data_IF_722852393521
#
_entry.id   IF_722852393521
#
_cell.length_a   1.000
_cell.length_b   1.000
_cell.length_c   1.000
_cell.angle_alpha   90.00
_cell.angle_beta   90.00
_cell.angle_gamma   90.00
#
_symmetry.space_group_name_H-M   'P 1'
#
loop_
_entity.id
_entity.type
_entity.pdbx_description
1 polymer ?
#
# COMPACT_ATOMS: atom_id res chain seq x y z
N UNK A 1 -11.81 5.71 -2.64
CA UNK A 1 -10.37 6.14 -2.68
C UNK A 1 -9.40 5.39 -3.63
N UNK A 2 -7.93 6.23 -3.78
CA UNK A 2 -7.51 6.01 -5.08
C UNK A 2 -6.36 4.21 -4.50
N UNK A 3 -6.69 3.36 -5.80
CA UNK A 3 -5.64 2.63 -5.51
C UNK A 3 -4.27 2.67 -6.17
N UNK A 4 -2.72 2.99 -4.81
CA UNK A 4 -1.38 3.21 -5.41
C UNK A 4 -0.18 2.02 -5.11
N UNK A 5 0.41 2.39 -6.17
CA UNK A 5 1.99 1.89 -6.07
C UNK A 5 2.28 2.53 -4.90
N UNK A 6 2.71 2.31 -4.04
CA UNK A 6 3.85 2.83 -3.13
C UNK A 6 5.15 2.12 -2.93
N UNK A 7 6.04 2.82 -3.09
CA UNK A 7 7.61 2.15 -2.53
C UNK A 7 8.40 2.71 -1.17
N UNK A 8 8.49 1.81 -0.68
CA UNK A 8 8.58 2.34 1.16
C UNK A 8 10.21 2.25 0.78
N UNK A 9 10.54 0.98 0.22
CA UNK A 9 12.63 1.12 -0.05
C UNK A 9 12.42 0.50 -1.35
N UNK A 10 13.64 0.06 -1.50
CA UNK A 10 13.98 -0.99 -2.64
C UNK A 10 13.45 -2.14 -3.26
N UNK A 11 13.12 -2.52 -2.05
CA UNK A 11 12.84 -4.20 -2.03
C UNK A 11 11.17 -3.91 -1.25
N UNK A 12 10.91 -3.19 -1.25
CA UNK A 12 9.08 -2.92 -0.87
C UNK A 12 8.32 -2.42 -1.33
N UNK A 13 7.22 -2.96 -2.34
CA UNK A 13 6.10 -2.22 -3.31
C UNK A 13 5.42 -3.23 -2.89
N UNK A 14 4.30 -1.69 -2.82
CA UNK A 14 3.40 -1.97 -2.18
C UNK A 14 1.98 -1.77 -3.09
N UNK A 15 0.77 -2.62 -3.29
CA UNK A 15 0.08 -2.04 -4.19
C UNK A 15 -1.31 -2.44 -2.62
N UNK A 16 -1.96 -0.92 -2.68
CA UNK A 16 -3.01 -0.36 -1.54
C UNK A 16 -3.46 0.62 -1.78
N UNK A 17 -5.08 1.03 -1.38
CA UNK A 17 -5.69 1.86 -1.07
C UNK A 17 -5.03 2.84 0.11
N UNK A 18 -4.85 3.79 -0.26
CA UNK A 18 -4.19 5.24 0.07
C UNK A 18 -5.19 6.47 0.77
N UNK A 19 -5.34 6.63 2.17
CA UNK A 19 -6.07 7.89 2.25
C UNK A 19 -4.96 8.53 3.13
N UNK A 20 -5.20 9.93 3.13
CA UNK A 20 -4.29 10.97 4.15
C UNK A 20 -5.37 11.44 5.30
N UNK A 21 -4.68 11.73 6.31
CA UNK A 21 -5.33 11.32 7.16
C UNK A 21 -4.50 13.11 7.64
N UNK A 22 -5.42 13.87 8.22
CA UNK A 22 -4.76 15.35 9.09
C UNK A 22 -4.10 14.68 10.41
N UNK A 23 -3.33 15.35 10.71
CA UNK A 23 -2.48 14.42 11.62
C UNK A 23 -1.25 15.47 12.37
N UNK A 24 -0.70 16.09 13.67
CA UNK A 24 0.28 16.39 14.10
C UNK A 24 1.27 15.94 13.50
N UNK A 25 2.38 17.67 13.22
CA UNK A 25 3.77 16.85 13.10
C UNK A 25 4.58 15.54 14.00
N UNK A 26 5.08 14.95 13.41
CA UNK A 26 5.55 13.28 14.00
C UNK A 26 4.29 12.72 14.24
N UNK A 27 3.33 12.59 13.89
CA UNK A 27 2.34 11.68 14.42
C UNK A 27 1.97 10.76 12.66
N UNK A 28 1.42 9.52 12.61
CA UNK A 28 1.10 8.99 10.95
C UNK A 28 -0.21 9.76 10.89
N UNK A 29 0.46 10.27 9.47
CA UNK A 29 -0.35 10.81 8.52
C UNK A 29 -1.16 10.15 7.27
N UNK A 30 -0.51 8.95 7.22
CA UNK A 30 -1.44 8.30 6.12
C UNK A 30 -2.24 6.74 6.60
N UNK A 31 -3.01 6.61 5.89
CA UNK A 31 -3.51 5.09 6.54
C UNK A 31 -3.15 4.28 4.98
N UNK A 32 -2.90 2.86 5.12
CA UNK A 32 -3.21 1.76 3.87
C UNK A 32 -3.89 1.10 3.85
N UNK A 33 -4.68 1.06 3.03
CA UNK A 33 -6.25 0.23 3.73
C UNK A 33 -5.71 -1.43 2.36
N UNK A 34 -5.94 -2.71 3.23
CA UNK A 34 -5.74 -3.81 2.10
C UNK A 34 -4.22 -3.43 0.98
N UNK A 35 -3.13 -3.59 1.88
CA UNK A 35 -2.34 -3.16 1.29
C UNK A 35 -1.49 -4.73 1.16
N UNK A 36 -0.93 -4.92 -0.23
CA UNK A 36 -0.24 -5.68 -0.79
C UNK A 36 1.21 -5.75 -1.07
N UNK A 37 1.74 -6.87 -0.58
CA UNK A 37 3.44 -6.63 -1.53
C UNK A 37 3.36 -7.13 -2.62
N UNK A 38 3.68 -6.46 -3.67
CA UNK A 38 4.27 -6.85 -4.85
C UNK A 38 5.33 -6.95 -4.94
N UNK A 39 5.69 -8.29 -6.04
CA UNK A 39 6.94 -8.94 -6.17
C UNK A 39 7.17 -9.05 -7.72
N UNK A 40 8.20 -9.36 -7.96
CA UNK A 40 8.65 -9.29 -9.35
C UNK A 40 8.16 -10.12 -10.31
N UNK A 41 8.10 -10.98 -9.78
CA UNK A 41 7.12 -12.06 -10.68
C UNK A 41 5.62 -11.96 -11.08
N UNK A 42 5.02 -10.72 -10.32
CA UNK A 42 3.57 -10.47 -10.20
C UNK A 42 2.84 -10.97 -9.56
N UNK A 43 3.52 -11.63 -8.39
CA UNK A 43 2.60 -12.22 -7.47
C UNK A 43 2.48 -11.11 -6.50
N UNK A 44 1.28 -11.18 -5.41
CA UNK A 44 0.59 -10.11 -4.48
C UNK A 44 0.70 -10.73 -3.25
N UNK A 45 0.90 -10.67 -2.31
CA UNK A 45 0.65 -11.38 -0.92
C UNK A 45 0.15 -10.25 0.07
N UNK A 46 -0.23 -10.26 1.33
CA UNK A 46 -0.95 -9.52 2.21
C UNK A 46 0.68 -9.07 2.56
N UNK A 47 0.86 -7.60 2.71
CA UNK A 47 1.83 -6.39 3.34
C UNK A 47 2.50 -7.95 4.24
N UNK A 48 1.61 -7.71 5.70
CA UNK A 48 2.59 -8.22 6.74
C UNK A 48 1.31 -9.27 6.91
N UNK A 49 1.78 -10.36 6.80
CA UNK A 49 1.43 -12.22 6.74
C UNK A 49 0.77 -12.38 7.95
N UNK A 50 1.41 -11.80 8.86
CA UNK A 50 1.43 -12.02 10.53
C UNK A 50 0.05 -11.75 11.10
N UNK A 51 -0.55 -10.70 10.46
CA UNK A 51 -1.66 -10.30 11.21
C UNK A 51 -3.19 -10.53 10.20
N UNK A 52 -4.35 -10.48 10.86
CA UNK A 52 -5.56 -10.33 9.99
C UNK A 52 -5.80 -8.47 9.74
N UNK A 53 -5.05 -7.90 10.33
CA UNK A 53 -5.17 -6.51 10.32
C UNK A 53 -5.21 -6.16 8.81
N UNK A 54 -6.13 -5.17 8.22
CA UNK A 54 -6.48 -4.60 6.79
C UNK A 54 -6.34 -3.13 6.53
N UNK A 55 -6.14 -2.55 8.27
CA UNK A 55 -5.41 -1.07 7.93
C UNK A 55 -4.45 -1.08 8.67
N UNK A 56 -3.57 -0.06 7.83
CA UNK A 56 -2.12 0.59 9.21
C UNK A 56 -2.33 1.68 8.84
N UNK A 57 -1.48 2.32 10.13
CA UNK A 57 -1.08 4.01 9.68
C UNK A 57 0.37 3.93 9.71
N UNK A 58 0.63 5.48 8.77
CA UNK A 58 2.07 4.87 8.66
C UNK A 58 2.50 6.80 8.53
N UNK A 59 3.97 7.17 8.73
CA UNK A 59 3.83 8.65 8.34
C UNK A 59 4.67 8.51 7.16
N UNK A 60 3.99 9.54 6.19
CA UNK A 60 4.31 9.89 4.60
C UNK A 60 5.97 10.14 4.76
N UNK A 61 6.66 10.67 5.46
CA UNK A 61 8.00 11.01 5.78
C UNK A 61 8.95 9.20 5.29
N UNK A 62 7.98 7.94 5.86
CA UNK A 62 8.73 6.62 5.46
C UNK A 62 8.30 6.24 3.98
N UNK A 63 8.02 7.01 2.98
CA UNK A 63 7.47 6.27 2.10
C UNK A 63 8.43 6.82 0.86
N UNK A 64 8.82 6.51 0.24
CA UNK A 64 9.55 6.96 -1.06
C UNK A 64 9.10 7.78 -2.23
N UNK A 65 7.88 7.30 -2.83
CA UNK A 65 7.23 7.59 -3.56
C UNK A 65 5.98 7.10 -3.94
N UNK A 66 4.94 7.68 -4.40
CA UNK A 66 3.89 7.04 -4.71
C UNK A 66 3.87 7.03 -6.48
N UNK A 67 2.82 6.23 -7.05
CA UNK A 67 2.89 6.08 -8.23
C UNK A 67 1.81 5.40 -8.60
N UNK A 68 0.81 5.63 -9.93
CA UNK A 68 0.08 4.67 -10.60
C UNK A 68 0.28 2.93 -10.76
N UNK A 69 -0.44 2.83 -10.06
CA UNK A 69 -0.13 1.43 -11.14
C UNK A 69 -0.90 1.08 -12.20
N UNK A 70 -0.47 -0.42 -13.08
CA UNK A 70 -1.01 -0.69 -14.29
C UNK A 70 -2.11 -1.16 -14.21
N UNK A 71 -2.87 -1.00 -15.39
CA UNK A 71 -4.66 -1.38 -15.14
C UNK A 71 -4.49 -2.80 -15.05
N UNK A 72 -3.10 -3.75 -15.26
CA UNK A 72 -3.36 -5.07 -14.62
C UNK A 72 -3.16 -5.51 -13.43
N UNK A 73 -2.63 -4.51 -12.69
CA UNK A 73 -2.41 -4.92 -11.55
C UNK A 73 -3.00 -4.56 -10.72
N UNK A 74 -3.94 -3.34 -10.84
CA UNK A 74 -5.46 -2.49 -10.34
C UNK A 74 -6.33 -3.82 -10.30
N UNK A 75 -6.46 -4.44 -11.72
CA UNK A 75 -7.52 -5.48 -11.69
C UNK A 75 -7.18 -6.94 -10.78
N UNK A 76 -6.00 -7.47 -10.63
CA UNK A 76 -5.40 -8.12 -10.05
C UNK A 76 -5.43 -7.60 -8.33
N UNK A 77 -5.21 -6.65 -7.83
CA UNK A 77 -5.64 -6.14 -6.74
C UNK A 77 -6.92 -6.23 -6.08
N UNK A 78 -7.76 -6.23 -7.20
CA UNK A 78 -9.51 -5.63 -6.67
C UNK A 78 -9.87 -7.08 -6.70
N UNK A 79 -9.44 -7.64 -7.65
CA UNK A 79 -10.04 -9.76 -7.80
C UNK A 79 -9.71 -10.10 -6.42
N UNK A 80 -8.24 -9.90 -5.72
CA UNK A 80 -7.71 -10.45 -4.62
C UNK A 80 -8.13 -10.07 -2.71
N UNK A 81 -9.41 -8.66 -3.07
CA UNK A 81 -9.41 -7.50 -2.18
C UNK A 81 -11.41 -7.67 -2.17
N UNK A 82 -11.63 -8.35 -2.63
CA UNK A 82 -13.33 -8.59 -2.94
C UNK A 82 -13.83 -9.85 -1.82
#
# INVERSE_FOLDING_TARGET
MAIKCVLLDANNTLITEVEEIMAEPGEPDCKFINPYRFFEDGDMKPWIGATNQKEFMLRSEDILTIAQPTEEVIKKYKELTL
#
